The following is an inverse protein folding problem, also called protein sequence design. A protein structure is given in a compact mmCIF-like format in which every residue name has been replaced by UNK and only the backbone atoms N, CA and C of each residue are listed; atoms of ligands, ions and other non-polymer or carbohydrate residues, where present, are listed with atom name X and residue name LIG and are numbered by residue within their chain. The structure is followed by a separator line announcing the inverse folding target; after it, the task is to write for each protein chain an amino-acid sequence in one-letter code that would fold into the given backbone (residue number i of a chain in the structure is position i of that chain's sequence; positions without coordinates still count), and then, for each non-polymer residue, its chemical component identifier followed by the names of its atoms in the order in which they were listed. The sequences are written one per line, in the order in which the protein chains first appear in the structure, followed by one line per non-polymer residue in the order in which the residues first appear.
data_IF_232229646428
#
_entry.id   IF_232229646428
#
_cell.length_a   1.000
_cell.length_b   1.000
_cell.length_c   1.000
_cell.angle_alpha   90.00
_cell.angle_beta   90.00
_cell.angle_gamma   90.00
#
_symmetry.space_group_name_H-M   'P 1'
#
loop_
_entity.id
_entity.type
_entity.pdbx_description
1 polymer ?
#
# COMPACT_ATOMS: atom_id res chain seq x y z
N UNK A 1 -10.54 10.67 17.77
CA UNK A 1 -10.46 9.84 16.68
C UNK A 1 -9.26 8.42 16.96
N UNK A 2 -9.76 7.45 16.77
CA UNK A 2 -8.86 5.95 17.36
C UNK A 2 -7.83 5.99 16.30
N UNK A 3 -6.80 5.82 17.17
CA UNK A 3 -5.28 5.53 16.85
C UNK A 3 -5.33 4.09 16.97
N UNK A 4 -5.62 3.60 14.93
CA UNK A 4 -4.63 2.56 14.97
C UNK A 4 -3.16 2.16 15.18
N UNK A 5 -3.41 1.66 16.35
CA UNK A 5 -1.27 1.77 16.61
C UNK A 5 -0.36 1.30 16.03
N UNK A 6 -0.43 1.36 14.37
CA UNK A 6 0.41 1.19 13.24
C UNK A 6 1.29 2.37 13.45
N UNK A 7 2.86 1.92 13.40
CA UNK A 7 3.86 3.19 12.98
C UNK A 7 3.30 3.71 11.33
N UNK A 8 3.98 4.72 11.24
CA UNK A 8 3.92 5.30 9.93
C UNK A 8 4.97 4.69 9.02
N UNK A 9 6.16 4.05 9.58
CA UNK A 9 6.74 2.43 8.62
C UNK A 9 6.05 1.99 8.34
N UNK A 10 4.96 1.29 9.77
CA UNK A 10 4.39 0.04 9.29
C UNK A 10 3.33 -0.07 8.03
N UNK A 11 2.67 1.36 8.01
CA UNK A 11 1.69 1.74 7.11
C UNK A 11 2.23 1.36 5.70
N UNK A 12 3.65 2.79 5.51
CA UNK A 12 4.56 2.19 4.69
C UNK A 12 5.11 0.78 3.85
N UNK A 13 5.23 -0.33 5.02
CA UNK A 13 5.80 -1.18 4.60
C UNK A 13 4.37 -2.04 3.69
N UNK A 14 3.12 -2.29 4.55
CA UNK A 14 2.07 -2.19 4.35
C UNK A 14 1.60 -2.25 2.88
N UNK A 15 1.62 -0.87 2.59
CA UNK A 15 1.93 -0.56 1.14
C UNK A 15 2.50 -1.05 0.20
N UNK A 16 3.73 -1.08 0.69
CA UNK A 16 4.57 -1.99 -0.53
C UNK A 16 4.21 -3.59 -0.60
N UNK A 17 3.10 -4.16 0.29
CA UNK A 17 3.22 -5.47 0.10
C UNK A 17 2.07 -5.15 -0.60
N UNK A 18 1.30 -4.65 -0.60
CA UNK A 18 -0.29 -4.35 -1.44
C UNK A 18 0.63 -4.24 -2.96
N UNK A 19 1.49 -3.12 -3.00
CA UNK A 19 2.17 -2.64 -4.69
C UNK A 19 2.71 -4.44 -5.32
N UNK A 20 3.48 -4.94 -4.62
CA UNK A 20 4.32 -6.18 -4.86
C UNK A 20 3.43 -7.25 -5.23
N UNK A 21 2.17 -7.43 -4.74
CA UNK A 21 1.10 -8.37 -4.83
C UNK A 21 0.10 -7.55 -5.66
N UNK A 22 0.08 -6.59 -6.58
CA UNK A 22 -0.65 -6.05 -7.50
C UNK A 22 0.21 -6.59 -8.77
N UNK A 23 1.70 -6.10 -8.80
CA UNK A 23 2.25 -6.68 -9.75
C UNK A 23 2.43 -7.77 -10.12
N UNK A 24 2.56 -8.75 -8.91
CA UNK A 24 2.89 -10.20 -9.23
C UNK A 24 1.55 -10.77 -9.75
N UNK A 25 0.18 -10.11 -9.16
CA UNK A 25 -1.18 -10.59 -10.14
C UNK A 25 -1.40 -9.96 -11.66
N UNK A 26 -0.75 -9.18 -11.79
CA UNK A 26 -0.56 -8.46 -13.41
C UNK A 26 0.50 -9.38 -14.19
N UNK A 27 1.32 -10.00 -13.56
CA UNK A 27 2.21 -11.12 -14.59
C UNK A 27 1.84 -12.46 -14.65
N UNK A 28 1.06 -12.78 -13.37
CA UNK A 28 0.26 -14.45 -13.86
C UNK A 28 -0.60 -13.66 -15.23
N UNK A 29 -1.78 -12.65 -14.44
CA UNK A 29 -2.91 -12.60 -15.80
C UNK A 29 -2.37 -12.06 -16.89
N UNK A 30 -1.01 -11.47 -17.38
CA UNK A 30 -1.12 -11.59 -18.77
C UNK A 30 -0.18 -13.20 -18.85
N UNK A 31 0.42 -13.57 -18.32
CA UNK A 31 0.96 -15.22 -18.59
C UNK A 31 0.10 -16.18 -19.35
N UNK A 32 -1.73 -15.71 -18.34
CA UNK A 32 -2.82 -16.53 -18.69
C UNK A 32 -3.19 -15.88 -20.41
N UNK A 33 -3.28 -14.39 -20.59
CA UNK A 33 -3.86 -14.16 -21.24
C UNK A 33 -2.72 -14.73 -22.67
N UNK A 34 -1.56 -14.55 -22.84
CA UNK A 34 -0.18 -15.58 -23.74
C UNK A 34 -0.80 -16.89 -23.91
N UNK A 35 -0.89 -17.82 -22.72
CA UNK A 35 -1.51 -19.40 -22.93
C UNK A 35 -2.91 -19.68 -23.69
N UNK A 36 -3.80 -18.60 -23.23
CA UNK A 36 -5.38 -18.40 -23.76
C UNK A 36 -4.93 -18.59 -25.69
N UNK A 37 -4.12 -17.04 -25.95
CA UNK A 37 -3.94 -16.36 -27.45
C UNK A 37 -3.27 -17.99 -27.82
N UNK A 38 -2.53 -19.26 -27.81
CA UNK A 38 -1.12 -19.92 -27.89
C UNK A 38 -2.67 -20.91 -28.50
N UNK A 39 -2.89 -21.37 -27.44
CA UNK A 39 -4.49 -22.56 -27.30
C UNK A 39 -5.36 -22.21 -28.16
N UNK A 40 -6.02 -20.85 -28.63
CA UNK A 40 -6.55 -20.46 -29.80
C UNK A 40 -6.38 -20.38 -30.74
N UNK A 41 -4.97 -20.16 -30.90
CA UNK A 41 -4.46 -19.96 -32.32
C UNK A 41 -3.76 -21.26 -32.60
N UNK A 42 -3.14 -22.01 -32.02
CA UNK A 42 -2.80 -23.32 -32.21
C UNK A 42 -3.88 -24.07 -32.97
N UNK A 43 -5.22 -23.97 -33.57
CA UNK A 43 -5.87 -24.52 -34.09
C UNK A 43 -7.42 -25.38 -32.86
N UNK A 44 -6.90 -25.58 -31.72
CA UNK A 44 -8.26 -25.36 -30.99
C UNK A 44 -9.26 -24.56 -31.07
N UNK A 45 -10.46 -24.45 -31.97
CA UNK A 45 -11.66 -23.69 -32.80
C UNK A 45 -12.81 -24.30 -32.31
N UNK A 46 -13.48 -23.35 -31.91
CA UNK A 46 -14.77 -23.83 -32.58
C UNK A 46 -15.84 -23.40 -31.09
N UNK A 47 -17.11 -24.06 -30.68
CA UNK A 47 -17.75 -23.48 -30.12
C UNK A 47 -16.99 -23.18 -28.26
N UNK A 48 -16.56 -24.55 -28.05
CA UNK A 48 -15.63 -25.22 -26.82
C UNK A 48 -14.48 -24.19 -26.74
N UNK A 49 -13.70 -23.06 -27.68
CA UNK A 49 -13.01 -22.61 -27.57
C UNK A 49 -13.35 -21.96 -27.17
N UNK A 50 -14.33 -20.95 -27.57
CA UNK A 50 -15.42 -19.38 -27.56
C UNK A 50 -15.72 -19.14 -26.42
N UNK A 51 -16.21 -20.09 -25.43
CA UNK A 51 -16.65 -20.57 -24.40
C UNK A 51 -15.69 -19.94 -23.16
N UNK A 52 -14.26 -21.36 -23.74
CA UNK A 52 -13.50 -21.32 -22.62
C UNK A 52 -12.73 -19.62 -22.82
N UNK A 53 -12.82 -19.34 -24.01
CA UNK A 53 -11.86 -17.79 -24.23
C UNK A 53 -13.05 -16.73 -23.87
N UNK A 54 -14.41 -16.59 -23.41
CA UNK A 54 -14.92 -15.62 -22.54
C UNK A 54 -15.01 -15.99 -21.44
N UNK A 55 -14.85 -17.14 -21.09
CA UNK A 55 -14.48 -16.89 -19.40
C UNK A 55 -13.38 -16.49 -18.61
N UNK A 56 -12.07 -16.53 -19.68
CA UNK A 56 -10.58 -16.06 -19.70
C UNK A 56 -10.79 -14.60 -19.59
N UNK A 57 -12.11 -14.07 -20.51
CA UNK A 57 -11.86 -12.62 -20.63
C UNK A 57 -12.67 -11.99 -19.69
N UNK A 58 -13.76 -12.81 -18.67
CA UNK A 58 -14.11 -12.32 -17.50
C UNK A 58 -13.38 -12.43 -16.59
N UNK A 59 -12.61 -13.27 -16.22
CA UNK A 59 -11.40 -13.58 -15.20
C UNK A 59 -10.53 -12.67 -15.27
N UNK A 60 -9.86 -12.59 -16.54
CA UNK A 60 -9.13 -11.07 -16.35
C UNK A 60 -10.04 -9.88 -16.29
N UNK A 61 -11.00 -9.47 -16.37
CA UNK A 61 -11.74 -8.10 -15.50
C UNK A 61 -11.44 -7.92 -14.68
N UNK A 62 -12.24 -9.93 -13.83
CA UNK A 62 -11.97 -8.93 -12.34
C UNK A 62 -11.32 -9.11 -11.64
N UNK A 63 -9.85 -10.04 -12.02
CA UNK A 63 -8.12 -9.56 -11.68
C UNK A 63 -7.86 -8.30 -11.73
N UNK A 64 -8.04 -7.47 -13.23
CA UNK A 64 -7.84 -6.45 -12.89
C UNK A 64 -8.33 -5.36 -12.02
N UNK A 65 -9.71 -5.90 -11.56
CA UNK A 65 -10.43 -5.04 -10.42
C UNK A 65 -9.50 -5.40 -9.09
N UNK A 66 -9.51 -6.49 -8.57
CA UNK A 66 -8.41 -7.08 -7.75
C UNK A 66 -7.31 -6.15 -8.26
N UNK A 67 -6.71 -5.85 -8.59
CA UNK A 67 -5.26 -5.29 -9.02
C UNK A 67 -5.57 -3.53 -8.56
N UNK A 68 -6.26 -2.59 -9.43
CA UNK A 68 -7.18 -1.89 -8.83
C UNK A 68 -7.26 -1.37 -7.24
N UNK A 69 -7.83 -2.51 -6.63
CA UNK A 69 -8.10 -2.47 -4.90
C UNK A 69 -6.88 -2.53 -4.28
N UNK A 70 -6.03 -3.03 -4.55
CA UNK A 70 -4.74 -3.13 -3.94
C UNK A 70 -3.91 -1.87 -4.43
N UNK A 71 -3.75 -1.16 -5.83
CA UNK A 71 -3.63 0.39 -5.45
C UNK A 71 -4.03 1.05 -5.15
N UNK A 72 -5.40 0.87 -4.93
CA UNK A 72 -6.08 2.18 -4.46
C UNK A 72 -6.01 1.66 -2.63
N UNK A 73 -5.84 0.90 -2.03
CA UNK A 73 -5.25 0.43 -0.26
C UNK A 73 -3.92 1.27 -0.26
N UNK A 74 -3.04 0.63 -1.47
CA UNK A 74 -1.92 1.33 -1.59
C UNK A 74 -1.72 3.05 -1.29
N UNK A 75 -2.59 3.58 -1.89
CA UNK A 75 -2.67 5.21 -1.71
C UNK A 75 -3.09 5.50 -0.54
N UNK A 76 -4.26 4.71 -0.08
CA UNK A 76 -4.64 5.03 0.78
C UNK A 76 -3.86 4.97 2.42
N UNK A 77 -2.90 4.36 2.13
CA UNK A 77 -2.34 3.83 3.38
C UNK A 77 -0.87 4.98 3.57
N UNK A 78 -0.42 5.38 1.96
CA UNK A 78 0.40 6.60 1.87
C UNK A 78 0.16 7.32 2.67
N UNK A 79 -1.06 8.03 1.89
CA UNK A 79 -1.72 9.18 2.56
C UNK A 79 -1.63 9.64 3.87
N UNK A 80 -2.03 7.97 4.74
CA UNK A 80 -2.37 7.91 6.11
C UNK A 80 -0.67 7.98 6.81
N UNK A 81 0.01 7.66 5.86
CA UNK A 81 1.24 7.63 6.56
C UNK A 81 1.71 9.07 7.17
N UNK A 82 1.80 9.75 5.37
CA UNK A 82 2.16 10.99 5.32
C UNK A 82 0.94 12.28 6.55
N UNK A 83 -0.18 11.79 6.50
CA UNK A 83 -1.04 12.80 7.63
C UNK A 83 -0.06 12.03 9.02
N UNK A 84 0.28 10.95 9.33
CA UNK A 84 0.92 10.66 10.59
C UNK A 84 2.31 11.43 10.84
N UNK A 85 2.97 11.98 10.22
CA UNK A 85 4.07 12.91 9.72
C UNK A 85 3.88 13.80 9.97
N UNK A 86 3.31 14.18 9.10
CA UNK A 86 2.92 16.02 8.77
C UNK A 86 2.26 16.42 10.41
N UNK A 87 1.29 15.42 11.19
CA UNK A 87 0.71 15.68 12.71
C UNK A 87 1.66 15.46 13.62
N UNK A 88 2.77 14.60 13.51
CA UNK A 88 3.82 14.23 14.07
C UNK A 88 4.97 15.30 14.01
N UNK A 89 5.31 15.86 12.96
CA UNK A 89 5.94 17.21 12.75
C UNK A 89 5.49 18.43 13.50
N UNK A 90 3.99 19.13 13.32
CA UNK A 90 3.01 19.77 13.53
C UNK A 90 3.43 19.99 15.33
N UNK A 91 3.27 18.30 16.09
CA UNK A 91 2.94 18.71 17.47
C UNK A 91 4.56 18.53 17.63
N UNK A 92 5.24 18.59 16.92
CA UNK A 92 7.08 18.81 17.48
C UNK A 92 7.42 19.62 17.57
N UNK A 93 6.98 20.86 16.34
CA UNK A 93 7.36 22.21 16.42
C UNK A 93 6.32 23.30 17.44
N UNK A 94 4.68 22.66 18.12
CA UNK A 94 4.36 23.04 18.90
C UNK A 94 5.15 22.82 20.44
N UNK A 95 5.69 21.84 20.57
CA UNK A 95 6.37 21.36 21.34
C UNK A 95 8.03 21.76 21.97
N UNK A 96 8.20 22.36 20.45
CA UNK A 96 9.56 22.93 20.23
C UNK A 96 9.39 24.48 20.28
N UNK A 97 8.04 25.04 19.90
CA UNK A 97 8.10 26.24 20.69
C UNK A 97 6.89 26.64 21.57
N UNK A 98 6.55 25.94 22.65
CA UNK A 98 6.66 25.59 24.56
C UNK A 98 8.34 25.59 24.74
N UNK A 99 9.14 24.85 23.91
CA UNK A 99 10.63 24.96 24.71
C UNK A 99 10.96 26.20 24.65
N UNK A 100 10.53 27.18 23.51
CA UNK A 100 11.28 28.29 23.36
C UNK A 100 10.72 29.51 24.28
N UNK A 101 9.46 29.26 24.43
CA UNK A 101 8.83 29.76 25.73
C UNK A 101 8.85 30.53 26.96
N UNK A 102 9.38 28.96 27.91
CA UNK A 102 9.74 28.66 29.29
C UNK A 102 10.76 27.92 29.70
N UNK A 103 11.97 28.55 29.93
CA UNK A 103 12.58 28.19 31.11
C UNK A 103 13.59 26.98 30.87
N UNK A 104 14.63 27.83 30.54
CA UNK A 104 16.75 26.85 30.86
C UNK A 104 15.71 26.85 32.57
N UNK A 105 15.22 25.98 33.17
CA UNK A 105 15.65 25.36 34.33
C UNK A 105 15.00 24.66 34.85
N UNK A 106 14.86 23.36 34.04
CA UNK A 106 14.32 22.12 34.58
C UNK A 106 15.26 20.60 33.35
N UNK A 107 16.21 21.33 32.60
CA UNK A 107 17.26 20.60 32.09
C UNK A 107 18.81 20.00 32.88
N UNK A 108 18.66 21.02 34.09
CA UNK A 108 19.98 20.53 35.08
C UNK A 108 19.79 19.26 36.00
N UNK A 109 18.27 19.29 36.67
CA UNK A 109 18.02 18.09 37.10
C UNK A 109 18.10 16.48 36.62
N UNK A 110 18.28 16.73 35.43
CA UNK A 110 17.83 15.20 35.28
C UNK A 110 19.41 14.45 34.68
N UNK A 111 20.24 15.25 34.97
CA UNK A 111 21.70 15.38 34.00
C UNK A 111 22.22 14.58 35.44
N UNK A 112 22.21 15.50 36.59
CA UNK A 112 22.78 15.40 38.07
C UNK A 112 21.96 14.10 38.57
N UNK A 113 20.62 13.62 38.36
CA UNK A 113 20.11 12.77 39.05
C UNK A 113 20.02 11.28 38.82
N UNK A 114 21.14 10.83 37.66
CA UNK A 114 21.33 9.46 37.27
C UNK A 114 23.34 9.44 36.76
N UNK A 115 23.90 10.20 37.59
CA UNK A 115 25.54 10.03 38.14
C UNK A 115 25.99 10.56 38.98
#
# INVERSE_FOLDING_TARGET
MALYGASPTQLTNAAGYCQDTAQYIEGMRLRVQEIKATLTTQGWKGNASARFSQALDQWDGEFKGVIKVLEDIYDRLNIGAGVYRNTADQNMDIAGGFARTGESGRIDSLINANR
#
